data_IF_299127979288
#
_entry.id   IF_299127979288
#
_cell.length_a   1.000
_cell.length_b   1.000
_cell.length_c   1.000
_cell.angle_alpha   90.00
_cell.angle_beta   90.00
_cell.angle_gamma   90.00
#
_symmetry.space_group_name_H-M   'P 1'
#
loop_
_entity.id
_entity.type
_entity.pdbx_description
1 polymer ?
#
# COMPACT_ATOMS: atom_id res chain seq x y z
N UNK A 1 2.71 -1.58 16.17
CA UNK A 1 3.69 -1.50 15.14
C UNK A 1 2.39 -1.17 13.72
N UNK A 2 2.70 -0.30 13.01
CA UNK A 2 2.07 0.43 12.01
C UNK A 2 2.94 0.79 10.69
N UNK A 3 2.30 -0.83 9.79
CA UNK A 3 3.07 -0.53 8.49
C UNK A 3 2.12 0.10 7.11
N UNK A 4 2.74 0.57 6.52
CA UNK A 4 1.92 1.30 5.47
C UNK A 4 2.91 0.68 4.11
N UNK A 5 2.10 -0.92 4.00
CA UNK A 5 2.88 -0.82 2.58
C UNK A 5 2.23 -1.02 0.87
N UNK A 6 2.91 0.02 0.18
CA UNK A 6 3.02 0.40 -1.01
C UNK A 6 3.35 -0.78 -2.28
N UNK A 7 2.66 -1.07 -3.11
CA UNK A 7 2.36 -2.55 -3.79
C UNK A 7 1.44 -2.50 -4.80
N UNK A 8 1.44 -3.15 -5.89
CA UNK A 8 0.70 -4.53 -6.52
C UNK A 8 -0.20 -5.10 -5.53
N UNK A 9 -1.40 -5.08 -5.80
CA UNK A 9 -2.73 -5.62 -4.82
C UNK A 9 -3.47 -6.58 -5.69
N UNK A 10 -4.32 -7.95 -5.08
CA UNK A 10 -5.06 -8.52 -6.54
C UNK A 10 -6.57 -7.28 -6.46
N UNK A 11 -7.42 -7.75 -6.57
CA UNK A 11 -7.56 -8.22 -8.62
C UNK A 11 -6.21 -8.62 -9.22
N UNK A 12 -5.28 -7.68 -9.14
CA UNK A 12 -4.27 -7.85 -10.03
C UNK A 12 -3.42 -9.13 -10.28
N UNK A 13 -4.00 -10.08 -11.21
CA UNK A 13 -2.99 -11.49 -10.84
C UNK A 13 -1.78 -11.18 -11.31
N UNK A 14 -0.73 -11.17 -10.42
CA UNK A 14 0.57 -10.78 -10.30
C UNK A 14 1.43 -11.49 -9.15
N UNK A 15 2.88 -12.00 -9.12
CA UNK A 15 3.32 -13.05 -8.18
C UNK A 15 3.01 -11.70 -7.36
N UNK A 16 3.51 -10.35 -7.34
CA UNK A 16 3.97 -9.32 -6.27
C UNK A 16 2.68 -9.37 -5.63
N UNK A 17 1.49 -9.02 -6.25
CA UNK A 17 -0.09 -9.19 -5.56
C UNK A 17 -0.15 -10.50 -4.73
N UNK A 18 0.10 -11.55 -5.20
CA UNK A 18 -0.66 -12.80 -4.20
C UNK A 18 0.36 -12.89 -3.07
N UNK A 19 1.67 -12.46 -3.38
CA UNK A 19 2.72 -12.60 -2.18
C UNK A 19 2.40 -11.23 -1.13
N UNK A 20 1.81 -10.30 -2.08
CA UNK A 20 1.37 -9.28 -0.41
C UNK A 20 0.49 -9.31 -0.21
N UNK A 21 -0.71 -9.88 -0.64
CA UNK A 21 -1.89 -10.34 -0.07
C UNK A 21 -1.87 -11.08 0.87
N UNK A 22 -0.55 -12.24 0.81
CA UNK A 22 -0.74 -13.38 2.04
C UNK A 22 0.25 -13.02 3.11
N UNK A 23 1.21 -12.55 2.41
CA UNK A 23 2.14 -11.57 3.86
C UNK A 23 1.22 -10.82 4.48
N UNK A 24 0.63 -9.50 3.99
CA UNK A 24 0.03 -8.66 4.78
C UNK A 24 -1.18 -9.46 5.63
N UNK A 25 -2.01 -10.04 4.93
CA UNK A 25 -2.92 -11.11 5.90
C UNK A 25 -2.22 -11.92 7.20
N UNK A 26 -1.26 -12.55 6.67
CA UNK A 26 -0.46 -13.08 7.54
C UNK A 26 -0.39 -12.42 8.71
N UNK A 27 0.14 -10.63 8.33
CA UNK A 27 0.59 -9.81 9.86
C UNK A 27 -0.02 -9.27 10.03
N UNK A 28 -1.63 -9.09 9.71
CA UNK A 28 -3.09 -8.33 10.06
C UNK A 28 -3.41 -9.52 11.59
N UNK A 29 -3.04 -10.57 11.45
CA UNK A 29 -3.56 -11.43 12.88
C UNK A 29 -2.72 -10.64 13.62
N UNK A 30 -1.54 -10.62 13.53
CA UNK A 30 -0.84 -10.10 14.87
C UNK A 30 -1.48 -9.24 15.42
N UNK A 31 -2.27 -9.12 16.54
CA UNK A 31 -3.21 -7.79 17.51
C UNK A 31 -2.74 -6.15 17.36
N UNK A 32 -0.81 -6.49 17.47
CA UNK A 32 0.18 -5.28 17.78
C UNK A 32 0.44 -4.82 16.28
N UNK A 33 -0.11 -5.53 14.76
CA UNK A 33 0.41 -4.96 13.88
C UNK A 33 -0.87 -4.29 12.82
N UNK A 34 -0.71 -2.85 12.69
CA UNK A 34 -1.66 -2.67 12.15
C UNK A 34 -0.90 -2.28 10.62
N UNK A 35 -1.89 -3.17 9.74
CA UNK A 35 -1.25 -3.16 8.17
C UNK A 35 -2.47 -2.27 7.13
N UNK A 36 -1.67 -1.28 6.45
CA UNK A 36 -2.35 -0.57 5.15
C UNK A 36 -1.83 -0.68 4.36
N UNK A 37 -2.34 -1.26 2.95
CA UNK A 37 -2.10 -1.23 1.75
C UNK A 37 -2.17 -0.20 1.26
N UNK A 38 -1.55 0.65 0.43
CA UNK A 38 -1.39 1.65 -0.64
C UNK A 38 -1.45 1.00 -1.94
N UNK A 39 -2.31 1.07 -2.93
CA UNK A 39 -2.35 0.24 -4.10
C UNK A 39 -3.07 1.09 -4.89
N UNK A 40 -3.24 0.21 -6.43
CA UNK A 40 -3.45 1.23 -7.59
C UNK A 40 -5.15 0.65 -7.70
N UNK A 41 -5.44 2.26 -8.01
CA UNK A 41 -7.53 1.94 -8.44
C UNK A 41 -8.05 0.90 -9.18
N UNK A 42 -7.46 0.34 -10.35
CA UNK A 42 -7.94 -0.93 -10.83
C UNK A 42 -7.70 -2.16 -10.18
N UNK A 43 -7.07 -2.12 -9.50
CA UNK A 43 -7.05 -3.22 -8.43
C UNK A 43 -7.98 -3.90 -7.75
N UNK A 44 -9.16 -3.68 -7.53
CA UNK A 44 -10.10 -3.72 -6.54
C UNK A 44 -11.43 -3.72 -6.98
N UNK A 45 -12.57 -4.16 -6.74
CA UNK A 45 -13.48 -3.89 -6.67
C UNK A 45 -14.34 -2.69 -6.00
N UNK A 46 -14.78 -2.17 -6.82
CA UNK A 46 -15.25 -0.37 -6.18
C UNK A 46 -15.75 -0.59 -4.78
N UNK A 47 -15.22 0.21 -3.62
CA UNK A 47 -16.06 0.54 -2.33
C UNK A 47 -15.18 -0.61 -1.10
N UNK A 48 -13.95 -1.60 -1.91
CA UNK A 48 -13.38 -2.46 -0.90
C UNK A 48 -12.82 -1.97 0.00
N UNK A 49 -12.92 -1.34 1.15
CA UNK A 49 -11.81 -0.13 2.18
C UNK A 49 -10.57 -1.59 2.87
N UNK A 50 -11.30 -2.78 2.86
CA UNK A 50 -10.84 -3.77 3.51
C UNK A 50 -10.62 -5.11 3.21
N UNK A 51 -9.85 -6.04 3.37
CA UNK A 51 -9.39 -7.27 3.09
C UNK A 51 -8.83 -8.06 3.40
N UNK A 52 -9.26 -8.88 4.55
CA UNK A 52 -8.77 -10.41 5.62
C UNK A 52 -8.86 -9.41 6.67
N UNK A 53 -8.61 -8.42 7.51
CA UNK A 53 -8.11 -7.72 8.80
C UNK A 53 -7.15 -6.17 7.83
N UNK A 54 -7.10 -6.36 6.33
CA UNK A 54 -5.72 -5.42 6.23
C UNK A 54 -6.89 -4.45 5.80
N UNK A 55 -6.35 -2.85 5.61
CA UNK A 55 -7.25 -1.61 5.22
C UNK A 55 -6.04 -1.51 4.06
N UNK A 56 -7.15 -1.12 2.82
CA UNK A 56 -7.17 -0.49 1.66
C UNK A 56 -7.38 0.90 1.27
N UNK A 57 -5.98 1.25 0.70
CA UNK A 57 -5.86 2.68 -0.17
C UNK A 57 -6.05 2.54 -1.76
N UNK A 58 -6.93 3.14 -2.29
CA UNK A 58 -6.20 2.74 -4.03
C UNK A 58 -5.77 4.37 -4.07
N UNK A 59 -4.84 4.74 -4.12
CA UNK A 59 -4.67 6.13 -4.26
C UNK A 59 -2.87 6.05 -4.97
N UNK A 60 -2.32 4.92 -5.38
CA UNK A 60 -1.58 4.64 -5.69
C UNK A 60 -1.43 4.48 -7.75
N UNK A 61 -2.07 5.76 -8.16
CA UNK A 61 -2.25 5.65 -9.67
C UNK A 61 -0.49 6.46 -10.53
N UNK A 62 -0.93 6.63 -11.41
CA UNK A 62 0.88 6.64 -11.99
C UNK A 62 0.50 8.32 -11.98
N UNK A 63 -0.58 9.01 -12.18
CA UNK A 63 -0.75 10.59 -11.66
C UNK A 63 -1.14 11.11 -9.88
N UNK A 64 -0.76 10.11 -9.24
CA UNK A 64 -0.84 10.15 -7.89
C UNK A 64 0.24 11.43 -7.47
N UNK A 65 0.00 12.56 -7.33
CA UNK A 65 0.70 13.53 -7.15
C UNK A 65 1.43 13.10 -5.65
N UNK A 66 3.03 13.61 -5.72
CA UNK A 66 3.94 12.87 -4.02
C UNK A 66 2.63 13.58 -2.99
N UNK A 67 1.99 14.51 -3.05
CA UNK A 67 1.36 15.23 -2.04
C UNK A 67 0.20 13.95 -1.54
N UNK A 68 -0.66 13.08 -2.40
CA UNK A 68 -1.44 12.31 -2.01
C UNK A 68 -1.09 11.19 -1.42
N UNK A 69 0.47 10.78 -1.60
CA UNK A 69 1.30 9.60 -0.89
C UNK A 69 1.42 9.97 0.32
N UNK A 70 2.22 11.14 0.61
CA UNK A 70 2.34 11.84 1.48
C UNK A 70 1.42 12.19 2.94
N UNK A 71 0.34 12.23 2.21
CA UNK A 71 -1.38 12.78 2.69
C UNK A 71 -1.36 11.02 3.31
N UNK A 72 -1.52 10.18 2.75
CA UNK A 72 -1.72 8.35 3.30
C UNK A 72 -0.91 8.30 4.44
N UNK A 73 0.95 8.95 4.11
CA UNK A 73 1.52 8.71 5.22
C UNK A 73 1.33 9.25 6.39
N UNK A 74 1.01 10.32 6.58
CA UNK A 74 0.54 11.35 7.56
C UNK A 74 -0.89 11.00 8.06
N UNK A 75 -2.01 10.81 7.37
CA UNK A 75 -3.37 9.93 8.15
C UNK A 75 -2.79 9.03 8.62
N UNK A 76 -1.51 7.76 8.22
CA UNK A 76 -1.74 6.70 9.26
C UNK A 76 -0.61 6.50 9.92
N UNK A 77 0.47 7.50 10.15
CA UNK A 77 1.13 7.72 10.69
C UNK A 77 1.98 6.38 11.09
N UNK A 78 2.72 5.77 10.04
CA UNK A 78 3.57 4.02 10.07
C UNK A 78 4.87 3.91 10.57
N UNK A 79 5.19 3.09 11.52
CA UNK A 79 6.27 3.16 11.76
C UNK A 79 7.29 2.62 10.53
N UNK A 80 6.47 1.18 9.93
CA UNK A 80 7.48 1.53 8.84
C UNK A 80 6.40 0.86 7.07
N UNK A 81 7.34 2.14 6.31
CA UNK A 81 6.86 2.17 5.24
C UNK A 81 7.69 1.13 4.23
N UNK A 82 7.15 0.11 3.66
CA UNK A 82 7.32 -1.01 3.06
C UNK A 82 7.67 -0.72 1.52
N UNK A 83 7.80 -0.68 0.48
CA UNK A 83 7.83 -0.22 -0.53
C UNK A 83 8.28 -1.50 -1.45
N UNK A 84 7.09 -2.50 -2.32
CA UNK A 84 7.17 -3.30 -2.87
C UNK A 84 6.67 -3.28 -4.58
N UNK A 85 8.14 -3.00 -5.50
CA UNK A 85 7.43 -2.66 -6.87
C UNK A 85 8.70 -2.83 -7.91
N UNK A 86 8.49 -3.48 -8.68
CA UNK A 86 9.60 -3.37 -10.19
C UNK A 86 9.79 -2.17 -10.42
N UNK A 87 8.81 -1.02 -10.34
CA UNK A 87 8.66 0.44 -10.89
C UNK A 87 8.60 1.29 -9.82
N UNK A 88 8.68 1.12 -8.36
CA UNK A 88 8.61 2.41 -7.52
C UNK A 88 10.23 2.89 -7.34
N UNK A 89 11.16 2.56 -7.66
CA UNK A 89 12.83 2.78 -7.62
C UNK A 89 12.60 3.72 -9.30
N UNK A 90 11.79 3.78 -9.83
CA UNK A 90 11.91 4.70 -11.21
C UNK A 90 10.75 5.92 -10.87
N UNK A 91 9.80 6.06 -9.89
CA UNK A 91 8.99 6.73 -9.62
C UNK A 91 9.40 7.67 -9.12
N UNK A 92 10.32 9.33 -9.88
CA UNK A 92 10.13 10.17 -8.80
C UNK A 92 9.06 10.71 -7.60
N UNK A 93 7.98 10.32 -7.72
CA UNK A 93 6.96 10.89 -7.26
C UNK A 93 6.84 10.29 -5.31
N UNK A 94 7.09 8.94 -5.53
CA UNK A 94 7.31 7.96 -4.23
C UNK A 94 8.47 8.93 -3.77
N UNK A 95 9.69 8.42 -4.20
CA UNK A 95 11.43 8.98 -3.92
C UNK A 95 10.82 10.18 -3.15
N UNK A 96 9.83 11.40 -3.50
CA UNK A 96 10.25 12.68 -3.34
C UNK A 96 8.86 12.56 -1.74
N UNK A 97 7.98 11.86 -1.71
CA UNK A 97 6.67 12.00 -0.70
C UNK A 97 8.00 11.19 0.58
N UNK A 98 8.61 10.25 0.43
CA UNK A 98 9.52 9.57 1.67
C UNK A 98 10.74 10.37 1.89
N UNK A 99 11.04 11.67 1.30
CA UNK A 99 12.36 12.26 1.78
C UNK A 99 11.87 13.55 2.84
N UNK A 100 10.65 13.93 2.72
CA UNK A 100 10.32 15.37 3.79
C UNK A 100 9.98 14.25 5.30
#
# INVERSE_FOLDING_TARGET
MRILWITSFPPRRCGIGDYSADLTTHLARDARVAVRVLTYADGLAPGVARWDGVEISRNLDARASPHRIAREIEAFGPDLVHLQSSSFLHRPSVNRALRR
#
